data_IF_704453644795
#
_entry.id   IF_704453644795
#
_cell.length_a   1.000
_cell.length_b   1.000
_cell.length_c   1.000
_cell.angle_alpha   90.00
_cell.angle_beta   90.00
_cell.angle_gamma   90.00
#
_symmetry.space_group_name_H-M   'P 1'
#
loop_
_entity.id
_entity.type
_entity.pdbx_description
1 polymer ?
#
# COMPACT_ATOMS: atom_id res chain seq x y z
N UNK A 1 10.76 -27.53 3.31
CA UNK A 1 11.08 -25.58 3.09
C UNK A 1 10.23 -25.21 4.07
N UNK A 2 10.67 -24.52 4.69
CA UNK A 2 10.54 -23.45 5.59
C UNK A 2 10.39 -22.41 5.07
N UNK A 3 8.80 -21.88 4.78
CA UNK A 3 7.78 -20.56 4.10
C UNK A 3 8.88 -19.10 4.52
N UNK A 4 9.88 -19.03 3.88
CA UNK A 4 11.10 -17.58 3.94
C UNK A 4 10.10 -16.64 3.50
N UNK A 5 8.99 -15.96 3.32
CA UNK A 5 8.01 -15.60 3.14
C UNK A 5 7.71 -14.73 4.29
N UNK A 6 7.41 -14.93 5.36
CA UNK A 6 7.14 -14.12 6.38
C UNK A 6 8.05 -13.26 7.22
N UNK A 7 9.52 -13.59 7.29
CA UNK A 7 10.44 -13.17 7.79
C UNK A 7 10.62 -11.97 6.87
N UNK A 8 10.70 -11.60 5.66
CA UNK A 8 11.09 -10.58 5.12
C UNK A 8 10.09 -9.19 5.16
N UNK A 9 8.79 -9.27 5.60
CA UNK A 9 7.83 -8.05 5.41
C UNK A 9 8.52 -7.76 6.99
N UNK A 10 8.61 -8.25 8.21
CA UNK A 10 9.15 -7.47 9.45
C UNK A 10 10.76 -6.64 9.39
N UNK A 11 10.78 -7.33 8.47
CA UNK A 11 12.58 -6.66 7.81
C UNK A 11 12.86 -5.84 6.56
N UNK A 12 11.87 -5.78 5.80
CA UNK A 12 11.78 -4.69 4.92
C UNK A 12 11.50 -3.12 5.62
N UNK A 13 12.25 -2.45 4.71
CA UNK A 13 12.07 -0.95 5.45
C UNK A 13 10.65 -0.38 4.65
N UNK A 14 10.28 -1.08 3.39
CA UNK A 14 9.46 -0.19 2.36
C UNK A 14 8.27 -1.96 1.93
N UNK A 15 7.09 -1.97 2.22
CA UNK A 15 6.57 -3.02 1.27
C UNK A 15 5.93 -2.10 0.59
N UNK A 16 5.71 -2.56 -0.98
CA UNK A 16 5.00 -1.95 -1.95
C UNK A 16 3.88 -3.39 -2.47
N UNK A 17 2.67 -3.38 -1.79
CA UNK A 17 2.01 -4.22 -2.06
C UNK A 17 0.39 -3.48 -3.82
N UNK A 18 0.63 -3.59 -4.58
CA UNK A 18 -0.41 -3.41 -5.29
C UNK A 18 -1.61 -4.40 -5.48
N UNK A 19 -2.53 -3.66 -5.20
CA UNK A 19 -4.44 -4.68 -5.34
C UNK A 19 -5.31 -4.16 -6.07
N UNK A 20 -5.84 -5.43 -6.52
CA UNK A 20 -6.96 -5.51 -7.51
C UNK A 20 -8.10 -5.29 -6.70
N UNK A 21 -9.04 -4.67 -6.93
CA UNK A 21 -10.26 -4.59 -6.36
C UNK A 21 -11.52 -4.26 -7.37
N UNK A 22 -12.78 -5.04 -7.49
CA UNK A 22 -13.46 -4.36 -8.38
C UNK A 22 -13.23 -3.68 -9.79
N UNK A 23 -12.28 -4.68 -10.66
CA UNK A 23 -11.85 -4.57 -11.62
C UNK A 23 -11.17 -3.01 -11.61
N UNK A 24 -10.56 -2.25 -10.47
CA UNK A 24 -9.66 -1.54 -10.66
C UNK A 24 -8.66 -1.75 -9.64
N UNK A 25 -7.24 -1.09 -9.76
CA UNK A 25 -5.58 -1.00 -9.28
C UNK A 25 -5.52 -0.05 -8.37
N UNK A 26 -5.31 -0.17 -7.32
CA UNK A 26 -5.24 0.67 -6.04
C UNK A 26 -3.28 0.12 -5.93
N UNK A 27 -2.76 0.66 -4.90
CA UNK A 27 -1.41 0.26 -4.19
C UNK A 27 -1.03 0.44 -2.86
N UNK A 28 -0.65 -0.12 -2.06
CA UNK A 28 -0.78 0.00 -0.38
C UNK A 28 0.34 -0.18 -0.16
N UNK A 29 1.73 0.91 0.41
CA UNK A 29 2.70 1.36 0.61
C UNK A 29 2.67 0.88 2.04
N UNK A 30 3.55 -0.06 2.81
CA UNK A 30 3.58 -0.33 4.25
C UNK A 30 5.33 0.62 4.26
N UNK A 31 5.23 1.58 5.06
CA UNK A 31 6.46 2.26 5.64
C UNK A 31 6.94 1.31 6.91
N UNK A 32 7.57 0.65 6.91
CA UNK A 32 7.79 -0.48 8.34
C UNK A 32 8.58 -0.13 9.37
N UNK A 33 9.22 1.19 9.42
CA UNK A 33 10.12 1.39 10.32
C UNK A 33 9.28 2.54 10.97
N UNK A 34 8.56 3.45 9.92
CA UNK A 34 7.39 4.47 10.41
C UNK A 34 6.49 3.61 11.05
N UNK A 35 5.85 2.69 11.14
CA UNK A 35 4.60 2.36 11.38
C UNK A 35 3.47 3.27 10.68
N UNK A 36 3.47 3.26 8.87
CA UNK A 36 2.59 3.73 8.25
C UNK A 36 2.27 3.29 7.21
N UNK A 37 0.93 3.20 7.11
CA UNK A 37 0.02 2.56 5.71
C UNK A 37 -0.63 3.66 4.64
N UNK A 38 -0.20 3.71 3.76
CA UNK A 38 -0.24 4.43 2.74
C UNK A 38 -1.67 4.17 1.42
N UNK A 39 -2.24 4.40 1.16
CA UNK A 39 -3.23 4.07 0.27
C UNK A 39 -2.98 4.67 -0.53
N UNK A 40 -2.96 4.48 -2.38
CA UNK A 40 -3.06 5.34 -2.86
C UNK A 40 -4.20 4.60 -4.09
N UNK A 41 -4.90 6.13 -4.64
CA UNK A 41 -5.92 5.21 -5.78
C UNK A 41 -5.79 6.65 -6.94
N UNK A 42 -6.09 6.03 -8.01
CA UNK A 42 -5.63 7.22 -8.62
C UNK A 42 -7.06 7.65 -9.47
N UNK A 43 -7.99 6.82 -9.33
CA UNK A 43 -9.31 7.22 -9.77
C UNK A 43 -9.96 8.25 -8.16
N UNK A 44 -9.61 7.88 -7.41
CA UNK A 44 -10.34 8.43 -6.11
C UNK A 44 -9.16 9.15 -5.13
N UNK A 45 -9.25 10.53 -5.65
CA UNK A 45 -8.37 11.54 -4.48
C UNK A 45 -9.28 11.19 -3.19
N UNK A 46 -9.01 10.36 -2.32
CA UNK A 46 -9.87 10.42 -0.72
C UNK A 46 -11.41 10.17 -0.99
N UNK A 47 -12.37 9.82 -2.03
CA UNK A 47 -13.68 9.90 -2.27
C UNK A 47 -14.08 8.34 -1.69
N UNK A 48 -12.99 7.50 -1.82
CA UNK A 48 -13.26 6.22 -1.08
C UNK A 48 -12.35 6.36 -0.09
N UNK A 49 -13.05 6.52 1.24
CA UNK A 49 -12.47 6.74 2.23
C UNK A 49 -12.23 5.22 2.63
N UNK A 50 -10.86 4.86 2.74
CA UNK A 50 -10.35 3.56 3.05
C UNK A 50 -11.48 3.15 4.47
N UNK A 51 -12.30 2.40 4.53
CA UNK A 51 -13.50 2.24 5.00
C UNK A 51 -12.45 1.80 6.22
N UNK A 52 -13.10 2.02 7.48
CA UNK A 52 -12.62 1.51 8.91
C UNK A 52 -12.41 0.22 8.62
N UNK A 53 -13.42 -0.75 7.67
CA UNK A 53 -13.27 -1.99 7.97
C UNK A 53 -11.65 -1.95 6.96
N UNK A 54 -11.39 -1.49 5.86
CA UNK A 54 -10.29 -1.96 4.89
C UNK A 54 -9.00 -1.35 5.45
N UNK A 55 -8.89 -0.03 6.36
CA UNK A 55 -8.14 0.03 7.35
C UNK A 55 -7.72 -1.16 8.21
N UNK A 56 -8.73 -1.96 9.19
CA UNK A 56 -8.69 -3.08 10.24
C UNK A 56 -7.73 -3.94 9.64
N UNK A 57 -8.19 -4.02 7.82
CA UNK A 57 -7.75 -5.44 6.96
C UNK A 57 -6.26 -5.19 7.49
N UNK A 58 -5.36 -4.00 6.62
CA UNK A 58 -4.52 -3.41 6.22
C UNK A 58 -3.26 -3.47 7.31
N UNK A 59 -4.10 -3.22 9.23
CA UNK A 59 -3.36 -2.95 9.78
C UNK A 59 -3.42 -4.62 10.98
N UNK A 60 -4.36 -5.44 10.96
CA UNK A 60 -4.45 -6.70 10.75
C UNK A 60 -3.49 -7.60 10.36
N UNK A 61 -3.08 -7.16 8.71
CA UNK A 61 -1.83 -7.61 8.12
C UNK A 61 -0.71 -7.06 8.87
N UNK A 62 -0.26 -6.06 8.73
CA UNK A 62 0.63 -5.45 9.54
C UNK A 62 1.20 -5.96 10.47
N UNK A 63 -0.19 -6.43 11.66
CA UNK A 63 0.36 -6.65 13.17
C UNK A 63 0.13 -8.41 13.17
N UNK A 64 0.28 -9.07 11.79
CA UNK A 64 0.79 -10.59 12.04
C UNK A 64 2.06 -10.32 11.91
N UNK A 65 2.87 -9.41 11.01
CA UNK A 65 4.28 -9.18 11.30
C UNK A 65 5.19 -8.64 12.63
N UNK A 66 4.34 -7.49 12.98
CA UNK A 66 4.99 -6.41 13.83
C UNK A 66 3.84 -6.73 14.79
N UNK A 67 3.45 -6.95 16.01
CA UNK A 67 2.83 -7.22 17.06
C UNK A 67 2.79 -5.94 17.63
N UNK A 68 3.75 -5.22 18.42
CA UNK A 68 3.86 -4.06 19.00
C UNK A 68 3.73 -2.49 18.60
N UNK A 69 3.58 -2.48 17.17
CA UNK A 69 3.77 -1.12 16.45
C UNK A 69 2.52 -0.28 16.48
N UNK A 70 2.63 0.79 16.28
CA UNK A 70 0.89 1.25 16.07
C UNK A 70 0.90 1.68 14.80
N UNK A 71 0.18 1.59 14.08
CA UNK A 71 0.05 1.49 12.30
C UNK A 71 -0.86 2.59 12.16
N UNK A 72 -0.52 3.18 11.61
CA UNK A 72 -1.60 4.41 11.03
C UNK A 72 -1.65 4.91 9.49
N UNK A 73 -2.95 4.91 9.22
CA UNK A 73 -3.30 4.74 8.04
C UNK A 73 -3.60 5.57 7.34
N UNK A 74 -2.91 6.11 6.36
CA UNK A 74 -3.39 7.32 5.08
C UNK A 74 -3.47 7.03 4.23
N UNK A 75 -4.16 8.02 3.63
CA UNK A 75 -4.70 8.21 1.87
C UNK A 75 -3.37 9.24 1.24
N UNK A 76 -2.74 8.17 0.77
CA UNK A 76 -1.64 8.81 -0.62
C UNK A 76 -2.08 9.43 -1.71
N UNK A 77 -1.62 10.90 -2.07
CA UNK A 77 -1.96 12.02 -3.09
C UNK A 77 -0.95 11.24 -4.43
N UNK A 78 -1.86 11.21 -5.22
CA UNK A 78 -1.87 10.83 -6.79
C UNK A 78 -2.01 11.99 -8.10
N UNK A 79 -1.73 11.69 -8.96
CA UNK A 79 -2.00 12.29 -10.21
C UNK A 79 -3.50 11.41 -10.77
N UNK A 80 -4.64 12.25 -10.63
CA UNK A 80 -5.69 11.57 -11.04
C UNK A 80 -5.98 10.77 -12.63
N UNK A 81 -6.79 9.79 -12.44
CA UNK A 81 -6.62 9.34 -13.60
C UNK A 81 -8.16 9.49 -14.07
N UNK A 82 -8.83 9.61 -15.59
CA UNK A 82 -9.69 10.15 -15.79
C UNK A 82 -10.48 9.47 -17.19
N UNK A 83 -9.54 7.97 -17.50
CA UNK A 83 -10.13 7.01 -18.02
C UNK A 83 -10.23 6.06 -17.33
N UNK A 84 -10.88 4.75 -17.84
CA UNK A 84 -10.99 3.55 -16.98
C UNK A 84 -10.69 2.31 -16.80
N UNK A 85 -9.14 2.28 -17.71
CA UNK A 85 -8.47 1.11 -17.78
C UNK A 85 -7.01 1.83 -17.54
N UNK A 86 -6.43 2.84 -17.51
CA UNK A 86 -4.93 2.67 -17.10
C UNK A 86 -4.38 2.93 -15.49
N UNK A 87 -5.62 2.09 -14.60
CA UNK A 87 -5.25 1.91 -13.17
C UNK A 87 -4.04 1.22 -13.50
N UNK A 88 -3.88 -0.38 -13.90
CA UNK A 88 -2.81 -1.09 -13.53
C UNK A 88 -1.73 -0.24 -13.85
N UNK A 89 -1.43 0.54 -14.63
CA UNK A 89 -0.57 0.85 -15.44
C UNK A 89 0.06 2.35 -14.76
N UNK A 90 -0.47 2.91 -13.74
CA UNK A 90 -0.51 4.30 -13.19
C UNK A 90 0.00 3.27 -11.70
N UNK A 91 -0.14 2.37 -11.20
CA UNK A 91 -0.29 1.31 -9.96
C UNK A 91 1.33 0.96 -10.08
N UNK A 92 1.56 0.51 -12.05
CA UNK A 92 2.88 -0.19 -11.92
C UNK A 92 4.01 1.27 -11.58
N UNK A 93 3.71 2.92 -12.61
CA UNK A 93 4.45 3.65 -12.23
C UNK A 93 4.70 4.14 -11.11
N UNK A 94 3.91 4.41 -9.80
CA UNK A 94 3.64 4.49 -9.02
C UNK A 94 4.72 3.50 -7.60
N UNK A 95 4.26 2.16 -7.77
CA UNK A 95 5.39 1.62 -7.55
C UNK A 95 7.11 2.10 -7.71
N UNK A 96 7.34 2.01 -9.31
CA UNK A 96 8.45 1.93 -9.90
C UNK A 96 8.98 3.43 -9.00
N UNK A 97 8.24 4.56 -8.92
CA UNK A 97 8.82 5.75 -8.74
C UNK A 97 9.46 5.38 -6.52
N UNK A 98 8.15 4.59 -5.86
CA UNK A 98 8.58 4.89 -4.70
C UNK A 98 9.83 3.94 -4.25
N UNK A 99 9.67 2.83 -5.07
CA UNK A 99 11.34 1.83 -5.25
C UNK A 99 12.46 2.68 -5.42
N UNK A 100 12.24 3.79 -6.60
CA UNK A 100 13.55 4.33 -6.85
C UNK A 100 13.75 5.47 -6.15
N UNK A 101 13.16 5.88 -5.20
CA UNK A 101 12.98 7.18 -3.91
C UNK A 101 13.67 6.81 -2.34
N UNK A 102 13.26 5.53 -2.49
CA UNK A 102 14.14 5.13 -1.47
C UNK A 102 15.31 5.08 -0.59
N UNK A 103 16.02 5.38 -2.06
CA UNK A 103 18.22 5.11 -1.94
C UNK A 103 18.31 6.54 -1.96
N UNK A 104 17.16 7.31 -1.96
CA UNK A 104 17.64 9.11 -2.18
C UNK A 104 17.48 9.81 -1.13
#
# INVERSE_FOLDING_TARGET
>A
MQFQGLSSFGEADIVLMPLHYFSHFIVVVYFVAAGRIVHFDSINQGRLKVTTAQEAVLVEFAQRFIINKEWVVQIGSTKQQKDGYSCGYRAFILCRTIYNARDM
#
